data_IF_294085883644
#
_entry.id   IF_294085883644
#
_cell.length_a   1.000
_cell.length_b   1.000
_cell.length_c   1.000
_cell.angle_alpha   90.00
_cell.angle_beta   90.00
_cell.angle_gamma   90.00
#
_symmetry.space_group_name_H-M   'P 1'
#
loop_
_entity.id
_entity.type
_entity.pdbx_description
1 polymer ?
#
# COMPACT_ATOMS: atom_id res chain seq x y z
N UNK A 1 35.34 -7.83 6.99
CA UNK A 1 34.61 -6.37 6.46
C UNK A 1 33.29 -6.77 7.62
N UNK A 2 33.77 -6.24 8.68
CA UNK A 2 32.59 -6.31 10.00
C UNK A 2 31.36 -5.70 10.38
N UNK A 3 30.46 -6.47 9.99
CA UNK A 3 29.03 -5.46 10.13
C UNK A 3 29.15 -4.28 11.32
N UNK A 4 29.70 -4.45 12.37
CA UNK A 4 30.24 -3.14 13.16
C UNK A 4 30.71 -1.96 12.56
N UNK A 5 31.39 -2.43 11.79
CA UNK A 5 32.21 -0.93 10.65
C UNK A 5 30.72 -0.57 9.62
N UNK A 6 30.26 -1.17 9.36
CA UNK A 6 29.16 -0.61 8.81
C UNK A 6 27.91 0.17 9.63
N UNK A 7 27.26 -0.32 10.96
CA UNK A 7 27.50 -0.12 12.17
C UNK A 7 27.58 1.50 12.65
N UNK A 8 28.76 1.53 12.15
CA UNK A 8 29.50 3.07 13.02
C UNK A 8 29.67 4.30 11.68
N UNK A 9 29.61 4.17 10.37
CA UNK A 9 29.32 4.92 10.00
C UNK A 9 27.53 5.55 9.54
N UNK A 10 27.10 5.39 10.17
CA UNK A 10 25.54 5.83 10.55
C UNK A 10 25.28 6.73 11.22
N UNK A 11 26.34 7.13 12.53
CA UNK A 11 26.72 7.79 13.63
C UNK A 11 27.15 9.31 13.22
N UNK A 12 26.31 10.20 12.61
CA UNK A 12 27.10 11.66 12.36
C UNK A 12 26.50 11.82 10.65
N UNK A 13 25.71 13.01 10.67
CA UNK A 13 25.51 13.89 9.57
C UNK A 13 24.12 13.34 9.38
N UNK A 14 23.60 14.57 9.77
CA UNK A 14 21.89 14.70 9.44
C UNK A 14 21.58 14.72 7.89
N UNK A 15 22.02 13.68 7.11
CA UNK A 15 21.15 13.34 5.84
C UNK A 15 19.74 12.96 6.47
N UNK A 16 18.69 13.97 6.20
CA UNK A 16 17.02 14.04 5.74
C UNK A 16 17.40 12.70 4.38
N UNK A 17 17.48 11.58 4.64
CA UNK A 17 17.15 10.53 3.97
C UNK A 17 15.70 10.63 3.52
N UNK A 18 15.02 10.81 2.43
CA UNK A 18 13.88 11.71 1.62
C UNK A 18 12.77 10.40 1.91
N UNK A 19 12.52 9.87 2.89
CA UNK A 19 11.78 8.80 2.87
C UNK A 19 10.05 9.34 3.12
N UNK A 20 9.52 9.16 2.30
CA UNK A 20 8.03 9.01 2.41
C UNK A 20 7.40 8.69 3.58
N UNK A 21 6.50 8.92 4.07
CA UNK A 21 5.58 8.66 5.41
C UNK A 21 5.29 6.97 5.58
N UNK A 22 4.68 6.82 4.46
CA UNK A 22 4.25 5.26 3.72
C UNK A 22 5.97 4.73 4.13
N UNK A 23 6.91 4.69 3.35
CA UNK A 23 8.12 4.29 3.45
C UNK A 23 8.92 3.94 5.07
N UNK A 24 8.55 5.11 5.73
CA UNK A 24 8.98 5.00 7.13
C UNK A 24 7.46 3.87 7.89
N UNK A 25 6.73 3.80 7.51
CA UNK A 25 5.61 2.58 8.72
C UNK A 25 5.99 1.90 7.59
N UNK A 26 6.10 0.82 6.71
CA UNK A 26 6.37 -0.06 6.08
C UNK A 26 7.77 -0.94 6.42
N UNK A 27 8.61 0.26 6.67
CA UNK A 27 9.77 -0.30 7.39
C UNK A 27 10.03 -0.25 9.44
N UNK A 28 9.15 0.66 9.61
CA UNK A 28 8.65 0.74 11.00
C UNK A 28 7.59 -1.49 11.18
N UNK A 29 6.96 -1.31 10.88
CA UNK A 29 5.90 -2.18 10.64
C UNK A 29 7.13 -3.55 9.77
N UNK A 30 7.92 -3.82 9.35
CA UNK A 30 8.70 -4.90 8.92
C UNK A 30 9.60 -5.18 10.50
N UNK A 31 10.36 -4.42 10.75
CA UNK A 31 10.75 -4.62 12.39
C UNK A 31 9.93 -5.36 13.35
N UNK A 32 8.96 -4.61 13.34
CA UNK A 32 7.67 -5.08 14.71
C UNK A 32 7.40 -6.79 14.36
N UNK A 33 7.50 -6.78 12.94
CA UNK A 33 6.74 -8.16 12.77
C UNK A 33 7.97 -8.99 12.38
N UNK A 34 9.26 -8.55 12.32
CA UNK A 34 10.37 -9.18 12.77
C UNK A 34 10.73 -9.01 14.20
N UNK A 35 10.52 -9.04 14.90
CA UNK A 35 10.99 -8.62 16.63
C UNK A 35 12.06 -7.34 16.52
N UNK A 36 12.39 -6.91 15.39
CA UNK A 36 13.38 -5.92 15.48
C UNK A 36 13.09 -4.55 16.44
N UNK A 37 13.13 -4.49 17.44
CA UNK A 37 13.25 -3.33 18.38
C UNK A 37 13.86 -2.10 18.15
N UNK A 38 15.51 -2.24 17.59
CA UNK A 38 16.28 -1.29 17.51
C UNK A 38 16.03 -0.62 16.02
N UNK A 39 15.81 -1.41 14.81
CA UNK A 39 15.04 -0.68 13.90
C UNK A 39 13.47 -0.27 14.11
N UNK A 40 12.82 -0.89 14.88
CA UNK A 40 11.65 0.07 15.19
C UNK A 40 11.45 1.76 15.92
N UNK A 41 12.53 1.65 16.39
CA UNK A 41 12.83 2.79 17.58
C UNK A 41 13.28 3.58 16.51
N UNK A 42 14.29 3.34 15.64
CA UNK A 42 14.92 4.16 14.64
C UNK A 42 14.20 5.15 13.57
N UNK A 43 12.73 3.59 13.22
CA UNK A 43 11.80 4.57 12.26
C UNK A 43 10.81 5.56 12.78
N UNK A 44 10.42 5.09 14.03
CA UNK A 44 9.54 5.77 14.79
C UNK A 44 10.37 7.17 14.99
N UNK A 45 11.21 7.18 15.22
CA UNK A 45 12.30 8.47 15.39
C UNK A 45 11.73 9.63 14.32
N UNK A 46 11.79 9.40 12.84
CA UNK A 46 11.75 9.67 11.91
C UNK A 46 9.97 10.70 11.76
N UNK A 47 9.35 9.92 12.61
CA UNK A 47 8.12 10.74 12.96
C UNK A 47 8.25 12.33 13.90
N UNK A 48 7.51 13.15 13.26
CA UNK A 48 6.66 14.43 14.57
C UNK A 48 6.01 14.10 15.51
N UNK A 49 5.60 14.65 16.49
CA UNK A 49 4.98 13.78 17.48
C UNK A 49 3.51 14.02 17.12
N UNK A 50 2.84 14.83 16.03
CA UNK A 50 1.73 15.01 15.43
C UNK A 50 1.72 13.12 14.97
N UNK A 51 2.66 13.23 13.95
CA UNK A 51 2.64 11.88 13.57
C UNK A 51 2.64 10.37 13.99
N UNK A 52 3.02 10.65 14.98
CA UNK A 52 3.32 9.40 15.83
C UNK A 52 2.63 8.98 16.60
N UNK A 53 1.30 10.31 17.25
CA UNK A 53 0.45 9.99 17.39
C UNK A 53 -1.30 9.41 16.73
N UNK A 54 -1.05 9.17 15.44
CA UNK A 54 -1.64 9.11 14.61
C UNK A 54 -1.65 7.62 13.76
N UNK A 55 0.10 7.48 14.09
CA UNK A 55 0.74 6.39 14.04
C UNK A 55 -0.02 5.13 15.14
N UNK A 56 0.29 5.67 16.15
CA UNK A 56 0.07 5.19 17.63
C UNK A 56 -1.61 4.37 17.89
N UNK A 57 -2.39 5.75 17.22
CA UNK A 57 -3.84 5.37 16.83
C UNK A 57 -4.20 4.25 15.92
N UNK A 58 -3.60 4.12 14.79
CA UNK A 58 -3.62 3.05 13.84
C UNK A 58 -2.90 1.95 14.32
N UNK A 59 -2.04 1.26 15.25
CA UNK A 59 -1.16 0.29 16.08
C UNK A 59 -2.44 -0.10 16.80
N UNK A 60 -3.22 0.53 17.01
CA UNK A 60 -4.05 0.20 18.15
C UNK A 60 -5.58 -0.69 17.53
N UNK A 61 -5.70 -0.46 16.36
CA UNK A 61 -6.75 -0.98 14.93
C UNK A 61 -6.01 -2.92 14.90
N UNK A 62 -5.91 -3.26 15.19
CA UNK A 62 -4.76 -4.68 15.16
C UNK A 62 -6.21 -5.37 13.45
N UNK A 63 -6.86 -5.15 13.23
CA UNK A 63 -7.93 -5.52 11.64
C UNK A 63 -7.41 -4.90 10.92
N UNK A 64 -6.89 -3.62 11.20
CA UNK A 64 -6.72 -2.50 9.56
C UNK A 64 -5.08 -3.12 9.82
N UNK A 65 -4.25 -3.06 10.77
CA UNK A 65 -2.62 -3.75 11.21
C UNK A 65 -2.61 -4.80 10.30
N UNK A 66 -3.25 -5.53 10.47
CA UNK A 66 -2.88 -7.03 9.57
C UNK A 66 -3.49 -6.97 8.02
N UNK A 67 -3.87 -6.07 7.82
CA UNK A 67 -4.49 -5.74 6.48
C UNK A 67 -3.36 -5.11 5.57
N UNK A 68 -2.89 -3.69 5.90
CA UNK A 68 -1.76 -3.25 5.80
C UNK A 68 -0.42 -4.09 5.94
N UNK A 69 -0.46 -4.96 6.83
CA UNK A 69 0.89 -5.78 7.13
C UNK A 69 0.86 -7.22 5.81
N UNK A 70 -0.20 -7.23 5.31
CA UNK A 70 -0.40 -7.86 3.94
C UNK A 70 -0.12 -7.05 2.54
N UNK A 71 0.33 -6.03 2.39
CA UNK A 71 1.03 -5.03 1.81
C UNK A 71 2.23 -4.90 1.83
N UNK A 72 2.85 -5.55 2.80
CA UNK A 72 4.07 -4.85 3.17
C UNK A 72 5.55 -5.30 1.94
N UNK A 73 5.10 -6.73 1.29
CA UNK A 73 5.83 -7.25 0.25
C UNK A 73 6.17 -6.37 -0.91
N UNK A 74 4.86 -5.21 -1.02
CA UNK A 74 5.12 -5.53 -2.24
C UNK A 74 5.66 -3.11 -1.54
N UNK A 75 6.45 -3.45 -2.19
CA UNK A 75 6.94 -2.03 -1.60
C UNK A 75 6.83 -0.62 -2.35
N UNK A 76 6.49 -0.38 -3.47
CA UNK A 76 5.92 0.43 -4.45
C UNK A 76 4.69 0.50 -4.17
N UNK A 77 3.75 0.30 -3.61
CA UNK A 77 2.55 0.81 -3.04
C UNK A 77 2.54 1.82 -2.06
N UNK A 78 3.77 1.85 -1.20
CA UNK A 78 4.05 2.32 0.03
C UNK A 78 3.90 4.29 -0.27
N UNK A 79 4.13 3.93 -1.78
CA UNK A 79 4.69 5.63 -1.85
C UNK A 79 3.35 7.05 -1.50
N UNK A 80 2.01 6.72 -1.49
CA UNK A 80 0.82 6.95 -1.66
C UNK A 80 0.02 6.97 -0.37
N UNK A 81 1.06 6.62 1.09
CA UNK A 81 0.29 5.94 1.97
C UNK A 81 0.76 7.61 2.85
N UNK A 82 0.20 8.47 3.30
CA UNK A 82 0.93 9.77 3.78
C UNK A 82 -0.22 9.74 5.21
N UNK A 83 0.56 9.98 5.94
CA UNK A 83 0.19 10.45 7.41
C UNK A 83 -0.68 11.20 7.29
N UNK A 84 -1.01 12.32 6.79
CA UNK A 84 -1.60 13.33 7.08
C UNK A 84 -2.92 12.91 6.10
N UNK A 85 -2.92 12.03 6.20
CA UNK A 85 -4.72 11.20 5.19
C UNK A 85 -4.89 10.23 6.12
N UNK A 86 -3.78 10.17 7.42
CA UNK A 86 -4.59 9.08 8.23
C UNK A 86 -5.88 9.17 8.71
N UNK A 87 -6.14 10.28 9.12
CA UNK A 87 -7.53 10.77 9.87
C UNK A 87 -9.03 10.29 9.13
N UNK A 88 -8.80 9.97 7.66
CA UNK A 88 -9.80 9.15 6.93
C UNK A 88 -9.87 8.19 7.17
N UNK A 89 -9.22 7.51 7.54
CA UNK A 89 -9.13 6.04 8.30
C UNK A 89 -9.69 6.31 9.73
N UNK A 90 -9.43 6.62 10.38
CA UNK A 90 -8.91 6.53 11.97
C UNK A 90 -10.62 7.17 12.26
N UNK A 91 -11.21 8.31 11.22
CA UNK A 91 -12.48 9.01 11.90
C UNK A 91 -13.94 8.15 11.17
N UNK A 92 -13.74 7.24 10.57
CA UNK A 92 -15.05 6.59 9.89
C UNK A 92 -14.49 5.32 10.65
N UNK A 93 -14.18 4.95 11.29
CA UNK A 93 -14.43 3.55 12.18
C UNK A 93 -15.46 2.43 11.22
N UNK A 94 -15.25 2.19 10.06
CA UNK A 94 -15.56 1.20 9.64
C UNK A 94 -14.27 0.13 8.95
N UNK A 95 -13.50 -0.34 10.09
CA UNK A 95 -12.50 -1.21 10.25
C UNK A 95 -12.24 -2.22 9.29
N UNK A 96 -13.45 -2.59 9.65
CA UNK A 96 -13.66 -4.21 8.50
C UNK A 96 -13.81 -3.69 7.34
N UNK A 97 -14.58 -2.69 6.48
CA UNK A 97 -14.44 -2.65 5.44
C UNK A 97 -13.37 -2.10 4.45
N UNK A 98 -12.43 -1.06 5.32
CA UNK A 98 -11.74 -0.61 4.85
C UNK A 98 -10.58 -2.04 4.65
N UNK A 99 -10.61 -2.95 6.14
CA UNK A 99 -9.73 -4.30 5.75
C UNK A 99 -9.85 -4.84 4.37
N UNK A 100 -11.41 -4.83 4.51
CA UNK A 100 -11.65 -5.99 3.40
C UNK A 100 -11.44 -5.33 1.77
N UNK A 101 -11.05 -4.04 1.59
CA UNK A 101 -11.22 -3.21 0.54
C UNK A 101 -8.96 -3.70 0.11
N UNK A 102 -8.73 -3.40 1.54
CA UNK A 102 -7.47 -3.56 1.28
C UNK A 102 -6.61 -4.94 1.28
N UNK A 103 -7.56 -6.20 1.24
CA UNK A 103 -7.16 -7.21 1.54
C UNK A 103 -7.55 -8.30 0.28
N UNK A 104 -9.07 -8.07 -0.26
CA UNK A 104 -10.33 -8.53 -1.49
C UNK A 104 -9.23 -7.83 -2.80
N UNK A 105 -9.13 -6.37 -2.46
CA UNK A 105 -9.42 -5.35 -3.37
C UNK A 105 -7.71 -4.92 -3.72
N UNK A 106 -6.63 -5.08 -2.92
CA UNK A 106 -5.65 -4.62 -3.09
C UNK A 106 -4.42 -5.55 -3.22
N UNK A 107 -4.19 -6.20 -2.00
CA UNK A 107 -3.45 -7.39 -1.74
C UNK A 107 -3.98 -8.90 -3.09
N UNK A 108 -4.84 -8.98 -3.31
CA UNK A 108 -5.79 -10.51 -4.12
C UNK A 108 -4.78 -9.75 -5.47
N UNK A 109 -5.62 -8.45 -6.24
CA UNK A 109 -5.33 -7.92 -7.08
C UNK A 109 -3.78 -8.29 -7.47
N UNK A 110 -3.02 -7.60 -6.78
CA UNK A 110 -1.31 -7.61 -7.07
C UNK A 110 -0.60 -9.38 -6.74
N UNK A 111 -1.47 -10.13 -6.35
CA UNK A 111 -1.19 -11.34 -6.03
C UNK A 111 -1.26 -11.86 -7.00
N UNK A 112 -2.29 -11.54 -7.93
CA UNK A 112 -2.71 -12.19 -9.70
C UNK A 112 -1.84 -12.02 -10.31
N UNK A 113 -1.66 -10.06 -10.19
CA UNK A 113 -0.83 -9.66 -11.17
C UNK A 113 0.51 -10.07 -11.30
N UNK A 114 1.13 -10.44 -9.90
CA UNK A 114 2.68 -10.68 -9.63
C UNK A 114 2.88 -12.23 -9.80
N UNK A 115 1.45 -13.30 -9.68
CA UNK A 115 1.76 -14.85 -9.36
C UNK A 115 2.03 -15.01 -8.19
N UNK A 116 1.90 -14.56 -7.01
CA UNK A 116 2.12 -14.72 -5.68
C UNK A 116 4.20 -14.50 -5.62
N UNK A 117 4.62 -14.12 -6.45
CA UNK A 117 6.01 -14.33 -6.34
C UNK A 117 6.47 -13.30 -5.50
N UNK A 118 7.03 -13.15 -4.42
CA UNK A 118 7.18 -12.56 -3.03
C UNK A 118 8.95 -11.65 -3.56
N UNK A 119 9.55 -12.38 -4.82
CA UNK A 119 11.03 -11.70 -5.18
C UNK A 119 10.67 -10.36 -6.10
N UNK A 120 9.23 -10.70 -6.95
CA UNK A 120 8.61 -9.67 -7.64
C UNK A 120 7.65 -8.72 -7.28
N UNK A 121 7.28 -9.31 -6.41
CA UNK A 121 6.68 -7.69 -4.71
C UNK A 121 7.91 -6.70 -4.69
N UNK A 122 8.36 -7.27 -4.08
CA UNK A 122 9.94 -6.56 -3.26
C UNK A 122 10.26 -5.92 -4.83
N UNK A 123 10.25 -6.22 -6.04
CA UNK A 123 11.13 -5.82 -7.47
C UNK A 123 9.65 -4.64 -8.28
N UNK A 124 9.05 -4.51 -7.50
CA UNK A 124 8.01 -3.91 -8.12
C UNK A 124 8.63 -2.52 -8.30
N UNK A 125 8.22 -1.92 -8.90
CA UNK A 125 8.60 0.00 -9.09
C UNK A 125 7.42 0.98 -9.20
N UNK A 126 7.73 1.89 -8.10
CA UNK A 126 6.55 2.87 -8.26
C UNK A 126 6.14 3.51 -9.34
N UNK A 127 6.88 3.66 -10.69
CA UNK A 127 6.48 4.45 -12.14
C UNK A 127 5.54 3.15 -12.46
N UNK A 128 5.69 1.75 -11.91
CA UNK A 128 4.78 0.95 -12.95
C UNK A 128 3.83 1.31 -12.19
N UNK A 129 3.26 1.07 -10.52
CA UNK A 129 2.12 1.20 -10.16
C UNK A 129 1.46 2.08 -10.50
N UNK A 130 2.39 3.81 -10.27
CA UNK A 130 1.40 4.65 -10.62
C UNK A 130 0.76 5.03 -12.30
N UNK A 131 1.39 4.21 -13.12
CA UNK A 131 0.99 3.92 -14.78
C UNK A 131 -0.29 2.90 -14.64
N UNK A 132 -0.22 1.82 -13.92
CA UNK A 132 -1.17 1.46 -14.22
C UNK A 132 -2.33 0.91 -13.13
N UNK A 133 -2.26 1.78 -11.95
CA UNK A 133 -3.50 2.26 -11.29
C UNK A 133 -4.91 3.00 -11.72
N UNK A 134 -5.87 1.82 -11.13
CA UNK A 134 -7.25 2.75 -11.76
C UNK A 134 -7.20 1.61 -12.81
N UNK A 135 -6.89 1.34 -13.93
CA UNK A 135 -7.00 0.68 -14.96
C UNK A 135 -7.77 -0.67 -14.95
N UNK A 136 -8.19 -1.42 -15.95
CA UNK A 136 -9.68 -2.35 -16.28
C UNK A 136 -8.78 -3.11 -17.64
N UNK A 137 -7.51 -3.32 -18.21
CA UNK A 137 -6.89 -3.68 -19.41
C UNK A 137 -8.11 -4.65 -20.16
N UNK A 138 -8.16 -5.83 -18.93
CA UNK A 138 -9.40 -6.60 -19.88
C UNK A 138 -11.03 -6.11 -19.74
N UNK A 139 -11.47 -5.49 -20.35
CA UNK A 139 -12.40 -4.88 -20.31
C UNK A 139 -12.24 -3.55 -20.72
N UNK A 140 -11.22 -2.66 -21.07
CA UNK A 140 -11.44 -1.38 -21.49
C UNK A 140 -9.74 -1.49 -22.94
N UNK A 141 -10.29 -1.40 -24.08
CA UNK A 141 -9.22 -1.77 -24.66
C UNK A 141 -7.96 -0.50 -24.98
N UNK A 142 -8.20 0.85 -25.05
CA UNK A 142 -7.38 1.91 -24.30
C UNK A 142 -6.22 1.32 -23.05
N UNK A 143 -6.96 0.89 -22.38
CA UNK A 143 -6.13 0.71 -20.92
C UNK A 143 -5.44 -0.95 -21.45
N UNK A 144 -5.76 -1.33 -22.22
CA UNK A 144 -4.94 -3.11 -22.94
C UNK A 144 -3.99 -2.21 -23.80
N UNK A 145 -4.43 -1.59 -24.88
CA UNK A 145 -2.86 -1.35 -25.74
C UNK A 145 -2.30 -0.48 -24.98
N UNK A 146 -2.40 0.40 -24.10
CA UNK A 146 -1.29 1.55 -23.05
C UNK A 146 -0.53 -0.03 -22.45
N UNK A 147 -1.32 -1.28 -21.95
CA UNK A 147 -0.14 -1.75 -21.24
C UNK A 147 0.49 -2.43 -21.82
N UNK A 148 -0.06 -3.39 -22.74
CA UNK A 148 1.01 -3.81 -23.74
C UNK A 148 1.87 -3.05 -24.35
N UNK A 149 1.63 -2.11 -24.60
CA UNK A 149 3.07 -1.39 -25.26
C UNK A 149 3.95 -0.75 -24.61
N UNK A 150 3.56 -0.72 -23.11
CA UNK A 150 4.87 -0.21 -22.06
C UNK A 150 5.05 -1.39 -21.60
N UNK A 151 4.14 -2.61 -21.55
CA UNK A 151 5.44 -4.00 -20.94
C UNK A 151 6.26 -4.25 -22.55
N UNK A 152 5.44 -4.15 -23.38
CA UNK A 152 6.63 -4.55 -24.64
C UNK A 152 8.21 -3.71 -24.53
N UNK A 153 8.32 -2.08 -24.56
CA UNK A 153 8.69 -1.11 -24.24
C UNK A 153 10.10 -1.61 -23.37
N UNK A 154 11.30 -1.86 -23.72
CA UNK A 154 12.21 -2.21 -22.58
C UNK A 154 12.23 -1.08 -21.69
N UNK A 155 12.56 -1.75 -20.09
CA UNK A 155 12.51 -0.88 -18.86
C UNK A 155 10.91 0.00 -18.89
N UNK A 156 10.62 0.30 -19.31
CA UNK A 156 9.24 1.55 -18.97
C UNK A 156 8.39 0.71 -17.69
N UNK A 157 7.81 -0.31 -18.11
CA UNK A 157 7.29 -0.84 -16.68
C UNK A 157 7.81 -2.11 -16.31
N UNK A 158 7.67 -2.47 -15.30
CA UNK A 158 8.60 -3.40 -14.12
C UNK A 158 10.11 -3.33 -14.28
N UNK A 159 10.96 -2.05 -14.50
CA UNK A 159 11.79 -1.90 -14.90
C UNK A 159 13.09 -2.85 -13.98
N UNK A 160 12.95 -3.26 -12.54
CA UNK A 160 13.75 -3.95 -12.07
C UNK A 160 13.34 -5.63 -12.07
N UNK A 161 12.76 -6.07 -12.90
CA UNK A 161 12.02 -7.47 -13.32
C UNK A 161 12.87 -7.41 -14.81
N UNK A 162 13.84 -8.12 -15.39
CA UNK A 162 14.66 -8.36 -16.57
C UNK A 162 14.29 -9.41 -16.75
N UNK A 163 14.13 -10.92 -16.21
CA UNK A 163 13.73 -12.14 -16.63
C UNK A 163 12.31 -12.10 -17.48
N UNK A 164 12.70 -12.24 -18.70
CA UNK A 164 11.57 -12.37 -19.77
C UNK A 164 10.27 -13.03 -19.52
N UNK A 165 10.98 -14.41 -19.23
CA UNK A 165 9.57 -15.43 -18.95
C UNK A 165 8.53 -14.90 -17.66
N UNK A 166 9.31 -14.41 -16.51
CA UNK A 166 8.67 -13.32 -15.59
C UNK A 166 7.61 -12.11 -16.08
N UNK A 167 8.26 -11.43 -17.13
CA UNK A 167 7.84 -10.46 -17.52
C UNK A 167 6.55 -10.85 -18.45
N UNK A 168 6.70 -11.90 -19.19
CA UNK A 168 6.04 -12.48 -20.26
C UNK A 168 4.70 -12.63 -19.28
N UNK A 169 4.86 -13.54 -17.98
CA UNK A 169 4.14 -13.67 -17.18
C UNK A 169 3.42 -12.88 -16.10
N UNK A 170 3.65 -11.85 -15.67
CA UNK A 170 3.01 -10.73 -15.66
C UNK A 170 2.29 -9.57 -16.71
N UNK A 171 2.68 -9.73 -17.68
CA UNK A 171 2.01 -8.83 -19.14
C UNK A 171 1.04 -9.87 -19.17
N UNK A 172 0.91 -11.02 -19.19
CA UNK A 172 -0.26 -11.89 -19.47
C UNK A 172 -1.57 -11.94 -18.49
N UNK A 173 -1.41 -11.77 -16.95
CA UNK A 173 -2.20 -11.86 -16.23
C UNK A 173 -2.83 -10.15 -16.22
N UNK A 174 -1.98 -9.39 -15.82
CA UNK A 174 -2.11 -7.96 -16.14
C UNK A 174 -3.19 -7.33 -16.78
N UNK A 175 -3.32 -8.08 -18.37
CA UNK A 175 -4.14 -7.85 -19.53
C UNK A 175 -5.11 -8.34 -19.09
N UNK A 176 -5.27 -9.00 -18.97
CA UNK A 176 -6.73 -10.33 -18.28
C UNK A 176 -7.33 -9.62 -16.88
N UNK A 177 -7.46 -8.49 -16.44
CA UNK A 177 -7.78 -7.86 -15.16
C UNK A 177 -9.05 -7.34 -15.54
N UNK A 178 -10.20 -7.80 -15.23
CA UNK A 178 -11.26 -7.22 -15.79
C UNK A 178 -11.96 -6.38 -14.96
N UNK A 179 -11.28 -5.72 -13.74
CA UNK A 179 -11.45 -4.51 -12.69
C UNK A 179 -10.91 -3.57 -12.94
N UNK A 180 -10.76 -2.52 -11.81
CA UNK A 180 -9.91 -1.61 -11.51
C UNK A 180 -8.75 -1.87 -11.17
N UNK A 181 -7.74 -1.56 -10.95
CA UNK A 181 -6.53 -2.08 -10.63
C UNK A 181 -6.14 -0.94 -9.41
N UNK A 182 -6.58 -1.73 -7.99
CA UNK A 182 -6.47 -0.49 -6.83
C UNK A 182 -5.44 -0.65 -5.97
N UNK A 183 -5.03 0.28 -5.47
CA UNK A 183 -3.67 0.60 -4.52
C UNK A 183 -4.18 1.26 -3.20
N UNK A 184 -2.95 1.72 -2.55
CA UNK A 184 -3.47 2.57 -1.16
C UNK A 184 -3.65 4.10 -2.15
N UNK A 185 -3.24 4.26 -2.89
CA UNK A 185 -4.09 5.83 -3.66
C UNK A 185 -5.21 5.90 -3.77
N UNK A 186 -5.96 4.57 -4.37
CA UNK A 186 -7.20 4.76 -4.35
C UNK A 186 -8.50 4.65 -3.54
N UNK A 187 -7.46 3.43 -2.36
CA UNK A 187 -8.39 3.43 -1.11
C UNK A 187 -8.31 4.91 -0.35
N UNK A 188 -7.46 6.07 -0.21
CA UNK A 188 -7.85 7.08 -0.09
C UNK A 188 -8.67 7.87 -0.43
N UNK A 189 -8.56 8.17 -1.87
CA UNK A 189 -9.84 8.60 -2.46
C UNK A 189 -10.68 7.68 -2.57
N UNK A 190 -11.32 6.90 -2.45
CA UNK A 190 -12.37 5.80 -2.60
C UNK A 190 -12.86 5.91 -0.74
N UNK A 191 -12.11 6.22 -0.06
CA UNK A 191 -12.64 6.68 1.83
C UNK A 191 -13.17 8.42 1.73
N UNK A 192 -12.32 8.80 0.74
CA UNK A 192 -12.73 10.17 0.95
C UNK A 192 -14.03 10.66 0.46
N UNK A 193 -14.07 9.88 -0.88
CA UNK A 193 -15.53 9.92 -1.51
C UNK A 193 -16.68 9.00 -0.85
N UNK A 194 -16.66 8.15 0.31
CA UNK A 194 -17.47 7.60 0.99
C UNK A 194 -17.76 8.23 2.27
N UNK A 195 -16.61 9.03 2.86
CA UNK A 195 -16.82 9.86 4.39
C UNK A 195 -17.92 10.63 4.51
N UNK A 196 -18.98 11.08 3.00
CA UNK A 196 -19.80 11.74 3.97
C UNK A 196 -21.26 10.66 3.66
N UNK A 197 -21.38 9.63 3.17
CA UNK A 197 -22.57 8.42 3.65
C UNK A 197 -22.23 8.08 4.67
N UNK A 198 -21.15 7.58 4.71
CA UNK A 198 -20.49 6.76 6.13
C UNK A 198 -21.83 7.72 7.23
N UNK A 199 -21.21 8.93 7.20
CA UNK A 199 -21.48 9.84 8.40
C UNK A 199 -23.04 9.98 8.44
N UNK A 200 -23.10 10.30 7.24
CA UNK A 200 -25.12 10.42 6.81
C UNK A 200 -25.44 9.02 7.56
N UNK A 201 -25.53 7.92 7.19
CA UNK A 201 -25.89 6.63 8.37
C UNK A 201 -25.57 6.75 9.64
N UNK A 202 -24.82 7.06 9.87
CA UNK A 202 -24.62 7.41 11.55
C UNK A 202 -25.70 8.12 12.26
N UNK A 203 -25.78 9.13 11.75
CA UNK A 203 -26.56 10.14 12.23
C UNK A 203 -28.24 9.62 12.29
N UNK A 204 -28.87 9.07 11.20
CA UNK A 204 -30.12 8.13 11.14
C UNK A 204 -30.44 7.58 12.66
N UNK A 205 -31.32 8.36 13.44
CA UNK A 205 -31.89 7.35 14.56
C UNK A 205 -32.28 6.09 14.16
N UNK A 206 -31.63 4.80 14.64
CA UNK A 206 -32.36 3.46 14.68
C UNK A 206 -33.54 3.66 15.21
N UNK A 207 -34.46 3.83 14.60
CA UNK A 207 -35.63 3.89 15.30
C UNK A 207 -35.59 2.07 16.16
N UNK A 208 -36.42 2.13 17.06
CA UNK A 208 -36.47 1.04 17.17
C UNK A 208 -37.52 0.54 16.78
N UNK A 209 -37.60 -0.84 16.77
CA UNK A 209 -38.65 -1.25 16.46
C UNK A 209 -40.24 -1.90 17.00
N UNK A 210 -40.61 -1.10 16.27
CA UNK A 210 -42.78 -0.62 16.62
C UNK A 210 -42.43 -2.16 17.72
N UNK A 211 -42.66 -1.84 19.08
CA UNK A 211 -43.83 -2.89 19.98
C UNK A 211 -45.06 -2.69 20.07
N UNK A 212 -45.27 -4.16 18.88
CA UNK A 212 -46.88 -4.13 18.51
C UNK A 212 -47.17 -5.17 19.59
#
# INVERSE_FOLDING_TARGET
>A
LNDETRHSLLGGHGYSSNFTDGEIFRQMRRCQVSGDELGERRWRSMYTDTKERDVAQLLRRGILLNAFDSLLPIKALWKDFRLGSLHVILNMRIDEEIAHYIRSGIEQHWNEILGGDASLMERTDEPTVKAIQLRAPGISRSDYDFIQENMAASGKFFSQIREVSKRQGIASRLLRISHRILTIHSLFKDLRYMRPAVEAIRIQPIHPPNSD
#
